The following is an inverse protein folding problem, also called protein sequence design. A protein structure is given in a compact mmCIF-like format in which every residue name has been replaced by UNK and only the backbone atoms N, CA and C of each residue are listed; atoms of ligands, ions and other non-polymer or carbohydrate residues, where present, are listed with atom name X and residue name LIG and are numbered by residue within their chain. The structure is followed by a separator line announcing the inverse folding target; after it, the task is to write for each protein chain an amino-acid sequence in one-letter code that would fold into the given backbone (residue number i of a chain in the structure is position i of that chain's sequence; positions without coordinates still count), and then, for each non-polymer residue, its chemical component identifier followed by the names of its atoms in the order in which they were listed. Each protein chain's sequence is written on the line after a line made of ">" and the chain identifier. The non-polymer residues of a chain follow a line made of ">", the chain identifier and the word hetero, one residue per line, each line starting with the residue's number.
data_IF_281110101048
#
_entry.id   IF_281110101048
#
_cell.length_a   1.000
_cell.length_b   1.000
_cell.length_c   1.000
_cell.angle_alpha   90.00
_cell.angle_beta   90.00
_cell.angle_gamma   90.00
#
_symmetry.space_group_name_H-M   'P 1'
#
loop_
_entity.id
_entity.type
_entity.pdbx_description
1 polymer ?
#
# COMPACT_ATOMS: atom_id res chain seq x y z
N UNK A 1 24.72 -19.16 -18.77
CA UNK A 1 23.87 -19.45 -17.60
C UNK A 1 23.26 -17.59 -17.30
N UNK A 2 22.45 -17.58 -18.01
CA UNK A 2 22.36 -15.97 -17.66
C UNK A 2 21.08 -16.44 -16.34
N UNK A 3 22.12 -15.57 -14.63
CA UNK A 3 21.31 -15.92 -13.80
C UNK A 3 19.98 -14.20 -13.69
N UNK A 4 18.83 -14.99 -13.77
CA UNK A 4 17.75 -14.50 -14.10
C UNK A 4 18.09 -13.41 -12.25
N UNK A 5 18.68 -12.66 -12.56
CA UNK A 5 18.23 -11.57 -11.13
C UNK A 5 16.60 -11.83 -10.77
N UNK A 6 16.39 -12.47 -9.31
CA UNK A 6 15.01 -12.32 -9.31
C UNK A 6 14.37 -11.05 -9.11
N UNK A 7 12.83 -11.35 -9.64
CA UNK A 7 12.08 -10.47 -9.48
C UNK A 7 12.19 -9.97 -8.35
N UNK A 8 12.56 -10.14 -7.56
CA UNK A 8 11.91 -9.82 -6.18
C UNK A 8 13.28 -8.89 -5.40
N UNK A 9 14.83 -9.00 -6.38
CA UNK A 9 15.60 -7.85 -6.43
C UNK A 9 15.02 -6.38 -6.88
N UNK A 10 14.70 -6.82 -8.34
CA UNK A 10 13.89 -5.23 -9.09
C UNK A 10 12.88 -5.11 -7.61
N UNK A 11 11.79 -5.18 -7.61
CA UNK A 11 11.06 -5.12 -7.06
C UNK A 11 11.80 -3.95 -5.50
N UNK A 12 12.55 -4.49 -4.90
CA UNK A 12 13.21 -4.33 -3.36
C UNK A 12 13.93 -2.75 -4.05
N UNK A 13 14.50 -2.93 -5.35
CA UNK A 13 15.51 -1.69 -5.65
C UNK A 13 14.65 -0.78 -5.86
N UNK A 14 13.45 -0.62 -6.47
CA UNK A 14 12.71 0.34 -7.11
C UNK A 14 11.58 0.96 -5.75
N UNK A 15 11.46 -0.20 -4.91
CA UNK A 15 10.71 0.39 -3.69
C UNK A 15 11.97 1.10 -2.58
N UNK A 16 13.31 1.01 -3.06
CA UNK A 16 14.06 2.33 -1.87
C UNK A 16 14.11 3.18 -2.99
N UNK A 17 14.28 3.63 -4.23
CA UNK A 17 14.67 4.46 -5.09
C UNK A 17 12.88 5.02 -4.84
N UNK A 18 11.45 4.67 -5.02
CA UNK A 18 10.78 5.44 -4.61
C UNK A 18 10.18 5.95 -2.96
N UNK A 19 10.61 5.48 -1.85
CA UNK A 19 11.32 5.74 -0.73
C UNK A 19 12.12 6.48 -0.75
N UNK A 20 13.09 7.06 -1.37
CA UNK A 20 14.14 8.51 -1.99
C UNK A 20 13.65 9.36 -2.48
N UNK A 21 12.16 9.08 -3.20
CA UNK A 21 11.12 9.87 -3.63
C UNK A 21 11.64 9.96 -5.52
N UNK A 22 11.89 9.04 -6.07
CA UNK A 22 12.40 8.96 -7.06
C UNK A 22 10.37 8.35 -8.03
N UNK A 23 10.73 9.07 -8.75
CA UNK A 23 9.29 9.21 -9.09
C UNK A 23 9.19 8.18 -10.33
N UNK A 24 10.40 7.73 -11.11
CA UNK A 24 10.41 6.32 -11.51
C UNK A 24 10.47 5.54 -11.12
N UNK A 25 11.08 5.14 -9.53
CA UNK A 25 10.45 4.10 -8.43
C UNK A 25 8.98 3.90 -8.54
N UNK A 26 8.36 4.75 -8.26
CA UNK A 26 6.56 5.12 -8.15
C UNK A 26 6.12 4.82 -9.51
N UNK A 27 6.44 4.64 -10.49
CA UNK A 27 6.31 4.18 -11.97
C UNK A 27 6.69 2.51 -11.80
N UNK A 28 7.72 2.42 -12.07
CA UNK A 28 8.21 1.27 -12.12
C UNK A 28 7.54 -0.12 -10.96
N UNK A 29 6.90 0.52 -9.77
CA UNK A 29 6.20 -0.08 -8.81
C UNK A 29 4.64 -0.04 -9.28
N UNK A 30 3.92 0.76 -9.95
CA UNK A 30 2.78 0.73 -10.75
C UNK A 30 2.60 0.13 -11.55
N UNK A 31 3.27 -0.03 -12.17
CA UNK A 31 3.22 -1.17 -13.57
C UNK A 31 3.59 -3.00 -13.22
N UNK A 32 4.84 -2.74 -12.37
CA UNK A 32 4.96 -4.37 -11.97
C UNK A 32 3.61 -4.70 -11.04
N UNK A 33 2.90 -3.84 -10.61
CA UNK A 33 1.42 -4.51 -9.95
C UNK A 33 0.22 -4.63 -11.08
N UNK A 34 0.20 -3.69 -11.92
CA UNK A 34 -0.70 -4.11 -12.90
C UNK A 34 0.31 -5.26 -13.99
N UNK A 35 1.18 -5.08 -14.05
CA UNK A 35 1.45 -6.79 -14.50
C UNK A 35 1.26 -8.02 -13.89
N UNK A 36 1.77 -7.59 -12.60
CA UNK A 36 0.86 -8.54 -11.61
C UNK A 36 -0.54 -9.42 -12.19
N UNK A 37 -1.27 -8.12 -11.95
CA UNK A 37 -2.56 -8.48 -11.96
C UNK A 37 -3.05 -9.35 -13.44
N UNK A 38 -2.14 -9.07 -14.53
CA UNK A 38 -2.13 -9.17 -15.91
C UNK A 38 -1.67 -11.42 -15.56
N UNK A 39 -1.18 -11.29 -14.46
CA UNK A 39 -0.11 -12.88 -14.51
C UNK A 39 -1.11 -13.33 -14.12
N UNK A 40 -2.07 -13.69 -13.36
CA UNK A 40 -3.13 -14.20 -12.38
C UNK A 40 -2.53 -14.33 -11.05
N UNK A 41 -0.89 -13.72 -10.67
CA UNK A 41 -0.17 -13.77 -9.46
C UNK A 41 -1.07 -13.57 -8.02
N UNK A 42 -1.67 -12.42 -8.38
CA UNK A 42 -1.86 -11.96 -7.18
C UNK A 42 -3.57 -11.54 -7.68
N UNK A 43 -4.82 -11.69 -6.88
CA UNK A 43 -5.99 -10.64 -7.18
C UNK A 43 -6.20 -9.66 -7.95
N UNK A 44 -6.90 -9.69 -8.67
CA UNK A 44 -7.22 -8.54 -9.81
C UNK A 44 -7.04 -7.15 -8.87
N UNK A 45 -8.38 -6.92 -7.48
CA UNK A 45 -8.26 -6.05 -7.20
C UNK A 45 -7.07 -5.93 -6.06
N UNK A 46 -6.57 -6.75 -5.47
CA UNK A 46 -5.32 -6.34 -4.64
C UNK A 46 -4.29 -5.62 -5.64
N UNK A 47 -3.82 -5.64 -6.72
CA UNK A 47 -3.17 -5.67 -7.76
C UNK A 47 -3.34 -4.25 -8.25
N UNK A 48 -4.47 -3.79 -8.39
CA UNK A 48 -5.45 -2.53 -8.83
C UNK A 48 -5.06 -1.42 -7.13
N UNK A 49 -5.13 -2.05 -6.02
CA UNK A 49 -4.90 -1.35 -4.92
C UNK A 49 -3.43 -0.99 -4.77
N UNK A 50 -2.67 -1.58 -5.00
CA UNK A 50 -1.23 -1.51 -4.74
C UNK A 50 -0.62 -0.55 -6.03
N UNK A 51 -1.53 -0.65 -7.36
CA UNK A 51 -1.28 0.50 -8.82
C UNK A 51 -2.12 1.68 -8.33
N UNK A 52 -2.85 1.64 -7.25
CA UNK A 52 -3.45 2.97 -7.24
C UNK A 52 -2.23 3.84 -6.04
N UNK A 53 -2.15 2.78 -5.13
CA UNK A 53 -0.93 3.59 -3.99
C UNK A 53 0.15 3.99 -4.53
N UNK A 54 1.13 3.56 -5.83
CA UNK A 54 1.83 3.86 -6.09
C UNK A 54 1.52 4.82 -7.08
N UNK A 55 0.44 5.12 -7.63
CA UNK A 55 0.26 6.32 -9.08
C UNK A 55 -0.36 7.02 -7.79
N UNK A 56 -0.90 7.25 -7.05
CA UNK A 56 -0.83 8.44 -6.16
C UNK A 56 0.07 9.07 -5.90
N UNK A 57 1.06 8.34 -5.26
CA UNK A 57 2.66 8.98 -5.51
C UNK A 57 3.03 9.99 -6.38
N UNK A 58 3.62 8.97 -7.78
CA UNK A 58 3.62 9.21 -8.67
C UNK A 58 2.85 10.70 -9.73
N UNK A 59 1.29 10.48 -9.67
CA UNK A 59 0.75 11.58 -9.95
C UNK A 59 0.96 12.94 -8.77
N UNK A 60 1.25 12.90 -7.49
CA UNK A 60 1.31 14.06 -6.74
C UNK A 60 2.63 15.11 -7.09
N UNK A 61 3.87 14.34 -7.86
CA UNK A 61 4.85 14.77 -7.68
C UNK A 61 5.53 14.78 -9.19
N UNK A 62 4.80 14.02 -9.67
CA UNK A 62 4.84 14.03 -11.47
C UNK A 62 4.29 14.66 -12.35
N UNK A 63 4.09 14.58 -13.74
CA UNK A 63 3.25 15.00 -14.95
C UNK A 63 1.97 14.67 -15.37
N UNK A 64 0.93 15.37 -16.41
CA UNK A 64 0.23 15.07 -16.37
C UNK A 64 -0.53 13.40 -16.76
N UNK A 65 1.01 12.71 -17.89
CA UNK A 65 0.84 11.02 -17.68
C UNK A 65 0.86 10.41 -16.89
N UNK A 66 1.31 11.07 -15.31
CA UNK A 66 1.16 10.30 -14.27
C UNK A 66 -0.77 10.51 -13.51
N UNK A 67 -0.83 11.54 -13.88
CA UNK A 67 -2.06 12.20 -13.38
C UNK A 67 -3.18 11.32 -14.24
N UNK A 68 -3.12 10.66 -15.38
CA UNK A 68 -3.81 10.56 -16.38
C UNK A 68 -3.57 8.74 -16.16
N UNK A 69 -2.33 8.19 -15.68
CA UNK A 69 -2.53 7.15 -15.16
C UNK A 69 -3.36 6.45 -14.25
N UNK A 70 -3.40 7.61 -13.13
CA UNK A 70 -4.06 7.43 -11.66
C UNK A 70 -5.58 8.10 -12.05
N UNK A 71 -5.76 8.38 -12.98
CA UNK A 71 -7.48 8.43 -13.28
C UNK A 71 -7.64 6.81 -13.55
N UNK A 72 -6.95 6.40 -14.68
CA UNK A 72 -7.25 5.52 -15.53
C UNK A 72 -7.38 4.36 -14.05
N UNK A 73 -6.24 3.99 -13.44
CA UNK A 73 -6.73 2.73 -12.37
C UNK A 73 -7.58 2.94 -11.70
N UNK A 74 -7.80 4.18 -11.01
CA UNK A 74 -9.34 4.70 -10.29
C UNK A 74 -10.47 4.19 -10.84
N UNK A 75 -10.73 4.04 -12.09
CA UNK A 75 -11.77 4.19 -13.22
C UNK A 75 -11.45 2.37 -12.90
N UNK A 76 -10.89 1.96 -13.25
CA UNK A 76 -10.42 0.07 -13.50
C UNK A 76 -10.92 -0.04 -12.05
N UNK A 77 -10.51 0.17 -10.56
CA UNK A 77 -10.92 0.05 -9.28
C UNK A 77 -12.15 -0.04 -9.35
N UNK A 78 -13.11 1.18 -9.82
CA UNK A 78 -14.11 1.69 -9.50
C UNK A 78 -15.09 0.59 -10.47
N UNK A 79 -15.13 0.13 -11.80
CA UNK A 79 -15.64 -1.30 -12.40
C UNK A 79 -15.41 -2.03 -11.71
N UNK A 80 -14.15 -2.71 -11.44
CA UNK A 80 -14.32 -3.65 -10.37
C UNK A 80 -14.96 -3.93 -8.51
N UNK A 81 -14.84 -2.98 -8.27
CA UNK A 81 -15.97 -2.68 -7.39
C UNK A 81 -17.50 -2.82 -7.70
N UNK A 82 -18.20 -2.29 -8.79
CA UNK A 82 -19.24 -2.28 -9.46
C UNK A 82 -19.46 -3.75 -9.82
N UNK A 83 -18.45 -4.42 -10.16
CA UNK A 83 -18.58 -5.52 -10.64
C UNK A 83 -19.39 -6.50 -9.53
N UNK A 84 -18.77 -6.39 -8.07
CA UNK A 84 -18.98 -7.00 -6.95
C UNK A 84 -19.75 -6.38 -6.22
N UNK A 85 -21.29 -5.47 -6.53
CA UNK A 85 -22.08 -4.74 -6.02
C UNK A 85 -21.41 -3.85 -5.08
N UNK A 86 -20.78 -3.05 -4.94
CA UNK A 86 -20.26 -1.96 -4.00
C UNK A 86 -20.35 -0.80 -4.97
N UNK A 87 -20.19 0.62 -4.17
CA UNK A 87 -21.02 1.96 -4.91
C UNK A 87 -19.39 2.05 -5.18
N UNK A 88 -19.34 2.84 -6.36
CA UNK A 88 -18.68 3.02 -7.21
C UNK A 88 -18.22 4.73 -6.77
N UNK A 89 -19.04 5.51 -6.86
CA UNK A 89 -19.55 6.95 -7.15
C UNK A 89 -18.86 7.56 -6.29
N UNK A 90 -17.67 7.48 -5.38
CA UNK A 90 -16.75 8.75 -4.80
C UNK A 90 -15.27 8.18 -5.72
N UNK A 91 -14.98 6.85 -6.14
CA UNK A 91 -13.75 6.70 -7.63
C UNK A 91 -14.09 7.78 -8.78
N UNK A 92 -15.62 7.57 -9.13
CA UNK A 92 -15.84 8.13 -10.44
C UNK A 92 -16.14 9.87 -9.88
N UNK A 93 -16.21 10.27 -9.11
CA UNK A 93 -16.02 11.41 -8.48
C UNK A 93 -14.28 12.16 -8.68
N UNK A 94 -13.79 11.01 -7.99
CA UNK A 94 -12.10 11.65 -8.46
C UNK A 94 -11.85 11.27 -9.46
N UNK A 95 -12.06 10.66 -10.31
CA UNK A 95 -11.56 10.24 -11.44
C UNK A 95 -11.81 11.65 -12.72
N UNK A 96 -13.39 12.07 -12.41
CA UNK A 96 -13.71 13.26 -13.03
C UNK A 96 -12.93 13.99 -12.82
N UNK A 97 -12.54 14.63 -11.21
CA UNK A 97 -11.48 15.57 -10.59
C UNK A 97 -10.29 15.30 -11.67
N UNK A 98 -9.44 14.07 -12.09
CA UNK A 98 -8.13 14.54 -12.47
C UNK A 98 -8.18 14.68 -13.95
N UNK A 99 -9.40 14.23 -14.79
CA UNK A 99 -9.43 14.32 -16.17
C UNK A 99 -9.70 15.75 -16.07
N UNK A 100 -10.65 16.79 -15.09
CA UNK A 100 -11.07 17.46 -15.36
C UNK A 100 -10.01 18.67 -15.44
N UNK A 101 -8.92 18.20 -14.22
CA UNK A 101 -7.24 19.32 -14.19
C UNK A 101 -6.61 19.17 -15.86
N UNK A 102 -6.73 17.76 -16.23
CA UNK A 102 -5.98 17.58 -17.91
C UNK A 102 -6.94 18.33 -18.64
N UNK A 103 -8.02 18.21 -18.92
CA UNK A 103 -9.03 18.99 -19.91
C UNK A 103 -8.34 20.31 -19.81
N UNK A 104 -8.36 21.01 -18.45
CA UNK A 104 -8.31 22.60 -18.60
C UNK A 104 -6.90 22.85 -18.82
N UNK A 105 -5.85 21.97 -18.38
CA UNK A 105 -4.48 21.99 -19.31
C UNK A 105 -4.40 21.84 -20.70
N UNK A 106 -5.24 21.46 -21.85
CA UNK A 106 -5.53 21.32 -22.60
C UNK A 106 -5.41 19.67 -23.33
N UNK A 107 -5.57 18.93 -22.56
CA UNK A 107 -5.47 17.21 -22.81
C UNK A 107 -6.73 16.60 -23.52
N UNK A 108 -6.82 17.00 -24.43
CA UNK A 108 -7.92 16.38 -25.37
C UNK A 108 -8.41 15.35 -25.46
N UNK A 109 -7.47 14.10 -25.04
CA UNK A 109 -8.35 12.47 -24.85
C UNK A 109 -8.97 12.88 -22.75
N UNK A 110 -8.32 13.70 -22.42
CA UNK A 110 -8.96 13.72 -21.42
C UNK A 110 -10.35 14.69 -20.87
N UNK A 111 -10.75 15.45 -22.16
CA UNK A 111 -11.54 16.12 -22.43
C UNK A 111 -12.52 15.05 -23.07
N UNK A 112 -12.12 14.48 -23.98
CA UNK A 112 -13.27 13.40 -24.12
C UNK A 112 -14.09 11.82 -23.29
N UNK A 113 -12.34 11.94 -22.10
CA UNK A 113 -12.83 10.67 -21.77
C UNK A 113 -14.10 11.33 -20.08
N UNK A 114 -13.96 12.47 -20.17
CA UNK A 114 -14.62 13.02 -18.97
C UNK A 114 -16.13 13.36 -19.85
N UNK A 115 -16.32 13.51 -20.78
CA UNK A 115 -18.04 13.53 -21.53
C UNK A 115 -17.88 12.12 -21.60
N UNK A 116 -17.54 10.71 -21.28
CA UNK A 116 -18.08 9.96 -21.90
C UNK A 116 -18.50 9.25 -20.55
N UNK A 117 -17.58 9.69 -19.41
CA UNK A 117 -17.97 9.58 -18.04
C UNK A 117 -19.41 9.80 -17.82
N UNK A 118 -20.42 11.20 -18.43
CA UNK A 118 -21.36 11.62 -17.79
C UNK A 118 -21.72 12.31 -16.78
N UNK A 119 -20.40 12.47 -16.14
CA UNK A 119 -20.24 13.27 -15.07
C UNK A 119 -20.01 14.99 -15.12
N UNK A 120 -21.25 15.51 -14.42
CA UNK A 120 -21.40 17.06 -14.62
C UNK A 120 -20.32 17.51 -14.31
N UNK A 121 -19.87 18.89 -14.07
CA UNK A 121 -18.74 19.71 -13.51
C UNK A 121 -18.97 18.90 -12.22
N UNK A 122 -17.40 18.59 -11.57
CA UNK A 122 -17.18 18.18 -10.58
C UNK A 122 -17.69 19.25 -9.30
N UNK A 123 -17.34 20.01 -9.03
CA UNK A 123 -17.22 21.35 -8.62
C UNK A 123 -18.96 21.63 -8.12
N UNK A 124 -19.83 21.55 -8.77
CA UNK A 124 -21.20 21.80 -8.34
C UNK A 124 -21.82 20.08 -7.82
N UNK A 125 -20.62 19.39 -7.48
CA UNK A 125 -21.41 18.01 -6.67
C UNK A 125 -20.40 18.10 -5.28
N UNK A 126 -20.25 18.51 -4.35
CA UNK A 126 -19.71 18.24 -2.89
C UNK A 126 -18.94 18.61 -2.97
N UNK A 127 -18.61 20.24 -2.42
CA UNK A 127 -17.21 20.83 -2.08
C UNK A 127 -16.51 19.54 -1.20
N UNK A 128 -16.81 19.21 -0.06
CA UNK A 128 -16.54 18.81 0.80
C UNK A 128 -15.78 17.40 0.20
N UNK A 129 -15.92 16.69 -0.92
CA UNK A 129 -15.21 15.34 -1.27
C UNK A 129 -14.20 16.25 -2.07
N UNK A 130 -14.34 17.15 -3.41
CA UNK A 130 -13.25 17.86 -3.76
C UNK A 130 -12.19 18.22 -2.95
N UNK A 131 -12.60 18.95 -1.39
CA UNK A 131 -11.34 19.46 -0.69
C UNK A 131 -10.88 18.16 -0.44
N UNK A 132 -11.42 16.94 0.58
CA UNK A 132 -10.63 15.87 0.93
C UNK A 132 -10.08 14.90 -0.01
N UNK A 133 -10.34 15.22 -1.26
CA UNK A 133 -8.98 14.71 -2.28
C UNK A 133 -7.99 15.70 -2.52
N UNK A 134 -7.70 16.72 -2.20
CA UNK A 134 -7.20 18.11 -2.33
C UNK A 134 -6.10 17.40 -1.15
N UNK A 135 -6.41 17.22 -0.03
CA UNK A 135 -5.85 17.22 1.16
C UNK A 135 -5.32 16.20 1.17
N UNK A 136 -5.82 14.74 0.26
CA UNK A 136 -5.57 13.63 0.02
C UNK A 136 -3.86 13.60 -0.31
N UNK A 137 -4.01 14.32 -2.19
CA UNK A 137 -3.08 15.12 -2.55
C UNK A 137 -1.68 15.26 -2.03
N UNK A 138 -1.88 16.22 -1.19
CA UNK A 138 -0.99 17.40 -0.61
C UNK A 138 -0.47 16.81 0.40
N UNK A 139 -0.94 15.81 1.19
CA UNK A 139 -0.24 14.20 1.99
C UNK A 139 0.31 13.65 0.99
N UNK A 140 -0.14 12.93 -0.05
CA UNK A 140 0.53 11.77 -1.13
C UNK A 140 1.76 13.11 -1.50
N UNK A 141 1.95 14.45 -1.90
CA UNK A 141 3.21 14.97 -2.50
C UNK A 141 3.92 15.05 -1.59
N UNK A 142 3.44 15.57 -0.09
CA UNK A 142 4.53 15.37 1.08
C UNK A 142 5.24 14.10 1.33
N UNK A 143 4.40 12.88 1.38
CA UNK A 143 4.69 11.72 1.58
C UNK A 143 5.82 11.43 0.33
N UNK A 144 5.69 11.87 -0.76
CA UNK A 144 6.42 11.04 -2.11
C UNK A 144 7.94 11.81 -1.83
N UNK A 145 7.64 13.19 -1.70
CA UNK A 145 9.34 14.06 -1.40
C UNK A 145 9.79 13.24 0.50
N UNK A 146 9.58 12.36 0.62
CA UNK A 146 10.32 11.69 2.16
C UNK A 146 9.79 12.02 3.37
N UNK A 147 8.68 12.54 3.52
CA UNK A 147 8.22 13.45 4.72
C UNK A 147 7.03 12.25 5.45
N UNK A 148 7.90 11.56 6.56
CA UNK A 148 7.75 10.55 7.10
C UNK A 148 6.45 10.76 8.05
N UNK A 149 6.02 12.22 8.55
CA UNK A 149 4.80 12.58 9.30
C UNK A 149 3.53 12.59 7.81
N UNK A 150 3.95 12.91 7.11
CA UNK A 150 3.08 12.70 5.71
C UNK A 150 2.27 10.77 5.80
N UNK A 151 3.28 10.63 5.45
CA UNK A 151 3.54 9.18 6.12
C UNK A 151 2.61 8.32 6.50
N UNK A 152 2.95 8.65 7.78
CA UNK A 152 2.46 8.64 9.06
C UNK A 152 0.79 8.89 9.35
N UNK A 153 0.77 10.30 8.79
CA UNK A 153 -1.02 10.46 8.25
C UNK A 153 -1.54 9.95 7.28
N UNK A 154 -1.14 9.26 6.46
CA UNK A 154 -1.64 8.61 5.07
C UNK A 154 -1.94 7.15 6.08
N UNK A 155 -1.48 6.61 7.11
CA UNK A 155 -1.32 5.57 7.62
C UNK A 155 -2.37 5.39 7.98
N UNK A 156 -2.76 6.41 9.37
CA UNK A 156 -3.26 6.86 10.14
C UNK A 156 -4.69 7.24 9.35
N UNK A 157 -4.94 8.26 8.22
CA UNK A 157 -6.30 8.44 8.25
C UNK A 157 -7.29 6.81 8.19
N UNK A 158 -6.42 5.73 7.39
CA UNK A 158 -6.88 4.28 6.57
C UNK A 158 -7.58 4.04 8.01
N UNK A 159 -6.74 4.26 9.53
CA UNK A 159 -7.34 3.21 10.73
C UNK A 159 -7.68 3.77 11.42
N UNK A 160 -7.54 5.23 11.91
CA UNK A 160 -8.28 5.87 12.92
C UNK A 160 -9.41 5.57 13.55
N UNK A 161 -10.24 5.96 11.91
CA UNK A 161 -11.53 5.77 11.82
C UNK A 161 -12.40 4.63 12.12
N UNK A 162 -11.51 3.47 11.64
CA UNK A 162 -12.59 1.85 12.07
C UNK A 162 -11.85 1.29 13.39
N UNK A 163 -12.94 0.68 13.80
CA UNK A 163 -13.10 -0.24 14.84
C UNK A 163 -12.16 -1.51 14.70
N UNK A 164 -11.53 -2.24 15.77
CA UNK A 164 -10.57 -2.82 15.26
C UNK A 164 -11.34 -4.00 14.96
N UNK A 165 -11.22 -4.84 13.51
CA UNK A 165 -12.44 -5.75 13.08
C UNK A 165 -13.25 -5.21 12.03
N UNK A 166 -13.40 -4.05 11.73
CA UNK A 166 -13.74 -3.27 10.88
C UNK A 166 -12.88 -2.90 9.32
N UNK A 167 -11.80 -2.93 9.52
CA UNK A 167 -10.84 -3.05 8.34
C UNK A 167 -10.91 -3.88 7.69
N UNK A 168 -11.05 -3.34 6.37
CA UNK A 168 -11.34 -4.22 5.22
C UNK A 168 -10.27 -4.81 4.46
N UNK A 169 -10.99 -5.90 3.67
CA UNK A 169 -9.01 -6.74 2.97
C UNK A 169 -8.72 -5.06 2.12
N UNK A 170 -9.24 -4.32 1.34
CA UNK A 170 -8.56 -2.94 0.37
C UNK A 170 -8.21 -2.46 1.25
N UNK A 171 -8.53 -2.02 2.50
CA UNK A 171 -7.70 -0.92 3.10
C UNK A 171 -6.33 -1.62 3.85
N UNK A 172 -6.49 -2.55 4.32
CA UNK A 172 -5.21 -3.21 4.95
C UNK A 172 -4.09 -3.48 3.28
N UNK A 173 -4.86 -3.66 2.28
CA UNK A 173 -3.92 -3.57 0.83
C UNK A 173 -2.83 -1.99 0.75
N UNK A 174 -4.08 -1.21 0.84
CA UNK A 174 -3.86 -0.39 0.51
C UNK A 174 -2.72 0.49 1.36
N UNK A 175 -2.60 0.64 2.97
CA UNK A 175 -1.94 1.01 4.24
C UNK A 175 -0.96 0.12 4.10
N UNK A 176 -0.74 -1.67 3.71
CA UNK A 176 0.66 -2.11 3.61
C UNK A 176 1.54 -1.62 2.86
N UNK A 177 1.11 -1.06 1.37
CA UNK A 177 2.11 -0.80 0.00
C UNK A 177 2.64 0.92 0.62
N UNK A 178 1.29 1.77 1.54
CA UNK A 178 2.04 3.10 1.98
C UNK A 178 3.14 2.95 2.82
N UNK A 179 3.21 1.60 4.10
CA UNK A 179 3.96 0.98 4.98
C UNK A 179 5.10 0.68 4.53
N UNK A 180 5.53 0.12 3.09
CA UNK A 180 6.43 -0.60 2.87
C UNK A 180 7.25 0.38 2.37
N UNK A 181 6.72 1.96 1.37
CA UNK A 181 7.38 2.93 0.98
C UNK A 181 8.08 3.29 2.05
N UNK A 182 7.30 3.85 3.23
CA UNK A 182 7.51 3.83 4.21
C UNK A 182 8.90 3.52 5.46
N UNK A 183 8.96 1.77 5.15
CA UNK A 183 9.57 1.55 6.13
C UNK A 183 11.13 1.15 5.52
N UNK A 184 11.24 1.13 3.95
CA UNK A 184 12.68 1.67 3.09
C UNK A 184 13.58 3.03 3.94
N UNK A 185 12.87 4.20 4.37
CA UNK A 185 13.00 5.21 5.15
C UNK A 185 14.30 4.83 6.35
N UNK A 186 13.89 3.71 6.69
CA UNK A 186 14.85 3.03 8.07
C UNK A 186 14.02 3.80 9.48
N UNK A 187 12.78 4.56 9.11
CA UNK A 187 11.98 4.81 10.27
C UNK A 187 11.75 4.03 11.09
N UNK A 188 11.99 3.37 12.90
CA UNK A 188 11.68 3.11 13.30
C UNK A 188 10.19 2.54 13.97
N UNK A 189 9.26 3.16 13.53
CA UNK A 189 7.78 3.77 14.12
C UNK A 189 6.95 2.81 11.99
N UNK A 190 7.60 3.67 11.49
CA UNK A 190 7.09 3.26 9.60
C UNK A 190 7.11 1.70 9.40
N UNK A 191 8.67 1.09 10.15
CA UNK A 191 8.88 -0.57 10.88
C UNK A 191 7.91 -0.87 11.25
N UNK A 192 7.39 -0.35 12.48
CA UNK A 192 6.55 -1.26 13.12
C UNK A 192 5.46 -1.09 12.97
N UNK A 193 4.65 -0.54 11.83
CA UNK A 193 3.44 0.01 11.96
C UNK A 193 3.27 -0.87 10.47
N UNK A 194 4.46 -1.58 9.64
CA UNK A 194 4.39 -2.53 8.67
C UNK A 194 4.65 -3.19 9.25
N UNK A 195 5.21 -3.64 10.08
CA UNK A 195 5.09 -5.40 10.89
C UNK A 195 3.53 -5.35 11.68
N UNK A 196 2.78 -4.77 12.16
CA UNK A 196 1.50 -4.39 12.80
C UNK A 196 0.65 -5.00 11.07
N UNK A 197 0.52 -4.48 10.65
CA UNK A 197 -0.08 -4.26 9.48
C UNK A 197 -0.24 -5.71 8.87
N UNK A 198 1.28 -6.40 8.41
CA UNK A 198 1.68 -7.70 7.66
C UNK A 198 0.90 -8.45 9.07
N UNK A 199 0.97 -8.66 10.06
CA UNK A 199 0.50 -9.32 11.05
C UNK A 199 -0.91 -9.31 11.03
N UNK A 200 -1.89 -8.26 10.63
CA UNK A 200 -3.28 -7.88 10.29
C UNK A 200 -3.61 -8.82 9.54
N UNK A 201 -2.81 -8.57 8.44
CA UNK A 201 -2.80 -8.99 6.96
C UNK A 201 -3.06 -10.09 6.82
N UNK A 202 -1.81 -10.92 7.47
CA UNK A 202 -2.11 -12.00 7.68
C UNK A 202 -2.97 -13.20 8.39
N UNK A 203 -3.48 -12.41 10.13
CA UNK A 203 -5.07 -12.74 10.18
C UNK A 203 -6.18 -12.93 9.21
N UNK A 204 -6.28 -11.64 8.68
CA UNK A 204 -7.28 -11.48 7.69
C UNK A 204 -7.06 -13.07 6.36
N UNK A 205 -6.29 -12.96 6.09
CA UNK A 205 -5.95 -14.35 4.85
C UNK A 205 -6.08 -15.16 6.00
N UNK A 206 -5.59 -16.35 6.91
CA UNK A 206 -6.66 -17.02 7.30
C UNK A 206 -7.33 -17.66 7.53
N UNK A 207 -8.21 -15.95 7.97
CA UNK A 207 -9.76 -16.40 8.31
C UNK A 207 -10.84 -16.48 6.73
N UNK A 208 -10.45 -15.35 6.03
CA UNK A 208 -11.08 -15.33 4.26
C UNK A 208 -10.17 -16.28 3.48
N UNK A 209 -8.92 -16.87 3.16
CA UNK A 209 -8.61 -17.80 2.54
C UNK A 209 -8.52 -16.90 1.16
N UNK A 210 -7.94 -16.27 0.87
CA UNK A 210 -8.33 -15.20 -0.15
C UNK A 210 -6.63 -15.66 -1.11
N UNK A 211 -5.22 -15.69 -0.17
CA UNK A 211 -4.42 -16.52 -0.69
C UNK A 211 -3.43 -17.05 0.26
N UNK A 212 -3.49 -18.37 0.19
CA UNK A 212 -2.88 -19.28 1.48
C UNK A 212 -0.88 -19.31 1.31
N UNK A 213 -0.65 -19.12 0.02
CA UNK A 213 0.47 -19.06 -0.25
C UNK A 213 1.55 -17.72 0.70
N UNK A 214 0.65 -16.54 0.92
CA UNK A 214 0.89 -15.45 1.05
C UNK A 214 0.86 -15.58 2.79
N UNK A 215 0.30 -15.98 3.72
CA UNK A 215 0.47 -16.26 5.04
C UNK A 215 1.49 -16.70 5.08
N UNK A 216 2.23 -17.33 4.95
CA UNK A 216 3.58 -17.90 5.92
C UNK A 216 4.74 -16.33 5.08
N UNK A 217 4.74 -15.21 3.83
CA UNK A 217 5.43 -14.52 3.53
C UNK A 217 5.56 -13.39 3.97
N UNK A 218 4.02 -12.90 4.81
CA UNK A 218 3.64 -12.28 5.56
C UNK A 218 4.16 -12.57 6.93
N UNK A 219 4.09 -13.42 7.35
CA UNK A 219 4.28 -14.38 8.60
C UNK A 219 5.95 -13.71 8.82
N UNK A 220 6.98 -14.49 7.91
CA UNK A 220 8.33 -14.38 7.73
C UNK A 220 8.73 -12.44 8.00
N UNK A 221 7.98 -12.12 7.10
CA UNK A 221 8.56 -10.79 6.68
C UNK A 221 8.13 -10.31 8.57
N UNK A 222 7.33 -10.09 8.71
CA UNK A 222 6.66 -9.29 10.02
C UNK A 222 7.80 -9.87 11.12
N UNK A 223 8.07 -10.92 11.01
CA UNK A 223 9.09 -11.38 11.89
C UNK A 223 10.66 -10.69 11.76
N UNK A 224 11.07 -11.04 10.45
CA UNK A 224 12.40 -10.15 10.39
C UNK A 224 12.29 -8.74 10.87
N UNK A 225 11.09 -7.95 10.67
CA UNK A 225 11.09 -6.47 11.32
C UNK A 225 11.19 -6.60 12.48
N UNK A 226 10.13 -7.17 13.04
CA UNK A 226 10.58 -7.14 14.67
C UNK A 226 11.63 -7.83 15.01
N UNK A 227 12.19 -8.13 14.79
CA UNK A 227 13.63 -8.93 15.31
C UNK A 227 14.78 -7.55 15.06
N UNK A 228 14.79 -6.84 13.98
CA UNK A 228 15.68 -5.51 13.63
C UNK A 228 15.01 -4.57 14.42
N UNK A 229 13.56 -4.43 14.78
CA UNK A 229 13.75 -3.30 15.91
C UNK A 229 14.03 -3.54 17.12
N UNK A 230 13.89 -4.69 17.41
CA UNK A 230 14.65 -5.21 18.69
C UNK A 230 16.07 -5.12 18.92
N UNK A 231 16.67 -5.49 18.00
CA UNK A 231 18.02 -5.42 18.05
C UNK A 231 18.45 -3.71 17.84
N UNK A 232 17.58 -3.07 17.37
CA UNK A 232 18.01 -1.32 17.64
C UNK A 232 17.47 -0.85 18.82
N UNK A 233 16.95 -1.34 19.94
CA UNK A 233 16.66 -1.46 20.90
C UNK A 233 15.44 -0.55 20.85
N UNK A 234 14.85 -0.86 20.02
CA UNK A 234 13.36 0.10 20.14
C UNK A 234 12.19 -0.26 20.19
N UNK A 235 12.12 -1.31 20.92
CA UNK A 235 10.83 -2.28 21.70
C UNK A 235 10.48 -1.56 22.67
N UNK A 236 9.30 -0.48 22.99
CA UNK A 236 8.89 0.08 23.65
C UNK A 236 7.72 0.31 23.47
N UNK A 237 7.26 -0.11 21.90
CA UNK A 237 5.38 0.39 21.58
C UNK A 237 4.24 -0.57 22.02
N UNK A 238 3.04 -0.33 21.67
CA UNK A 238 1.81 -0.39 22.29
C UNK A 238 1.71 -1.25 21.28
N UNK A 239 1.34 -0.94 19.83
CA UNK A 239 0.67 -1.29 18.66
C UNK A 239 0.91 -2.91 18.26
N UNK A 240 2.80 -2.30 18.36
CA UNK A 240 3.29 -4.16 17.96
C UNK A 240 3.18 -5.38 19.19
N UNK A 241 2.49 -4.45 20.15
CA UNK A 241 2.62 -5.95 21.78
C UNK A 241 0.94 -5.94 21.24
N UNK A 242 0.15 -5.08 20.78
CA UNK A 242 -1.56 -5.73 20.08
C UNK A 242 -1.43 -6.47 19.01
N UNK A 243 -0.58 -6.24 17.98
CA UNK A 243 -0.63 -7.41 16.94
C UNK A 243 -0.30 -8.85 17.36
N UNK A 244 0.89 -8.94 18.41
CA UNK A 244 1.57 -10.10 18.39
C UNK A 244 0.74 -11.67 18.75
N UNK A 245 -0.63 -10.90 19.44
CA UNK A 245 -1.01 -12.43 19.88
C UNK A 245 -2.08 -12.97 18.50
N UNK A 246 -1.50 -12.00 17.88
CA UNK A 246 -2.26 -12.66 16.34
C UNK A 246 -1.33 -14.00 15.54
N UNK A 247 0.17 -13.87 16.33
CA UNK A 247 0.95 -14.87 15.79
C UNK A 247 0.95 -16.03 16.81
N UNK A 248 0.73 -17.08 16.60
CA UNK A 248 0.73 -17.89 17.91
C UNK A 248 2.68 -18.19 18.10
N UNK A 249 2.90 -18.83 19.12
CA UNK A 249 4.22 -19.21 19.45
C UNK A 249 5.28 -20.29 18.83
N UNK A 250 4.28 -21.03 17.88
CA UNK A 250 4.80 -21.97 17.52
C UNK A 250 5.16 -21.35 16.19
N UNK A 251 4.42 -20.45 15.41
CA UNK A 251 4.50 -19.69 13.96
C UNK A 251 5.73 -18.65 14.39
N UNK A 252 6.07 -17.98 15.17
CA UNK A 252 7.32 -17.14 15.38
C UNK A 252 8.53 -18.58 15.24
N UNK A 253 8.21 -18.96 16.19
CA UNK A 253 9.32 -20.17 16.18
C UNK A 253 9.55 -20.78 15.07
N UNK A 254 8.89 -21.19 14.07
CA UNK A 254 9.11 -21.45 12.89
C UNK A 254 9.43 -20.52 11.70
N UNK A 255 8.68 -20.06 12.03
CA UNK A 255 9.45 -18.64 10.58
C UNK A 255 10.93 -18.19 11.40
N UNK A 256 10.95 -17.83 12.84
CA UNK A 256 12.72 -17.66 13.16
C UNK A 256 13.70 -19.34 12.96
N UNK A 257 12.86 -20.08 12.81
CA UNK A 257 13.90 -21.63 12.40
C UNK A 257 13.84 -21.08 10.76
N UNK A 258 13.44 -20.44 10.17
CA UNK A 258 13.98 -19.98 8.02
C UNK A 258 14.90 -18.75 8.38
N UNK A 259 15.73 -18.81 10.25
CA UNK A 259 16.43 -18.05 9.67
C UNK A 259 17.18 -18.24 10.91
N UNK A 260 18.65 -19.32 10.92
CA UNK A 260 19.18 -19.81 11.75
C UNK A 260 19.59 -19.08 12.64
N UNK A 261 20.15 -17.40 12.37
CA UNK A 261 21.00 -16.44 13.20
C UNK A 261 20.05 -16.20 14.37
N UNK A 262 18.48 -16.09 14.39
CA UNK A 262 17.36 -15.91 14.93
C UNK A 262 16.53 -16.55 16.20
N UNK A 263 17.45 -17.98 15.88
CA UNK A 263 17.19 -19.13 17.08
C UNK A 263 18.30 -18.91 18.56
N UNK A 264 19.32 -18.37 17.81
CA UNK A 264 19.87 -17.53 19.09
C UNK A 264 19.71 -16.26 20.01
N UNK A 265 18.63 -15.79 20.02
CA UNK A 265 18.35 -14.30 20.45
C UNK A 265 16.88 -14.98 20.83
N UNK A 266 15.69 -16.23 20.19
CA UNK A 266 14.90 -16.39 20.62
C UNK A 266 14.72 -17.66 22.01
N UNK A 267 15.42 -18.53 21.34
CA UNK A 267 16.29 -19.17 22.54
C UNK A 267 16.19 -18.73 23.77
N UNK A 268 15.13 -19.06 24.71
CA UNK A 268 15.50 -18.85 26.22
C UNK A 268 16.62 -19.28 26.68
N UNK A 269 17.80 -18.87 26.83
CA UNK A 269 18.55 -19.29 28.01
C UNK A 269 17.50 -19.67 29.03
N UNK A 270 17.48 -20.74 29.46
CA UNK A 270 16.90 -21.67 31.10
C UNK A 270 15.75 -22.69 30.57
N UNK A 271 16.20 -24.10 30.20
CA UNK A 271 15.49 -24.88 30.29
C UNK A 271 16.18 -26.02 30.69
N UNK A 272 17.05 -25.92 31.50
CA UNK A 272 17.39 -27.24 32.09
C UNK A 272 17.86 -26.85 33.23
#
# INVERSE_FOLDING_TARGET
>A
MQIKTSSTNVYLSDMAAAAAGDLDGYRRLRDFAIEQAAGDTYPLLESLIAAECYARFASAIGDADDRKALAVILQARSDERETRGYSSEPYLVEVAHHFQLLADAGDADATDQLAKLGIGPVWQADEEVVQGIRDSEAEFSRAAYGNTQALTRLLDVVVSDKTPGTISFGDLVYIEHIARVGSESGDPELLERLATILCLRRKFELHQGTNPGLVDSLGVEAVFIMVDLALRDCGKNNLLNQALPEMTWRDVKFYAAAVPALLAFIAPMGGA
#
